data_IF_437285933042
#
_entry.id   IF_437285933042
#
_cell.length_a   1.000
_cell.length_b   1.000
_cell.length_c   1.000
_cell.angle_alpha   90.00
_cell.angle_beta   90.00
_cell.angle_gamma   90.00
#
_symmetry.space_group_name_H-M   'P 1'
#
loop_
_entity.id
_entity.type
_entity.pdbx_description
1 polymer ?
#
# COMPACT_ATOMS: atom_id res chain seq x y z
N UNK A 1 42.93 9.18 -4.15
CA UNK A 1 41.49 8.93 -4.00
C UNK A 1 40.87 10.15 -3.81
N UNK A 2 40.60 11.53 -4.44
CA UNK A 2 40.36 12.63 -3.98
C UNK A 2 38.38 12.18 -3.83
N UNK A 3 38.66 12.77 -2.56
CA UNK A 3 37.25 13.11 -1.68
C UNK A 3 36.76 14.80 -1.94
N UNK A 4 35.99 14.67 -2.57
CA UNK A 4 35.71 16.22 -2.94
C UNK A 4 34.66 16.11 -1.69
N UNK A 5 34.80 16.85 -0.72
CA UNK A 5 33.83 17.05 0.54
C UNK A 5 33.11 18.20 0.06
N UNK A 6 32.00 17.79 -0.93
CA UNK A 6 31.00 18.75 -1.27
C UNK A 6 30.03 19.28 -0.01
N UNK A 7 30.54 20.21 0.30
CA UNK A 7 29.57 21.28 1.49
C UNK A 7 28.39 21.27 1.49
N UNK A 8 27.90 20.81 2.06
CA UNK A 8 26.06 20.75 2.92
C UNK A 8 25.44 22.16 2.70
N UNK A 9 24.62 22.18 1.89
CA UNK A 9 23.35 23.69 1.85
C UNK A 9 22.76 23.76 3.13
N UNK A 10 21.62 24.27 2.66
CA UNK A 10 20.83 24.59 3.75
C UNK A 10 19.62 23.15 3.91
N UNK A 11 19.89 22.81 4.65
CA UNK A 11 18.46 21.65 4.96
C UNK A 11 17.29 22.10 4.45
N UNK A 12 16.70 20.87 3.88
CA UNK A 12 15.51 21.19 3.25
C UNK A 12 14.75 20.06 3.29
N UNK A 13 15.15 18.47 3.07
CA UNK A 13 13.98 17.37 3.30
C UNK A 13 14.54 16.42 4.34
N UNK A 14 13.75 15.53 4.61
CA UNK A 14 13.78 14.36 4.65
C UNK A 14 13.97 13.11 3.63
N UNK A 15 15.19 12.23 3.79
CA UNK A 15 15.76 11.15 2.99
C UNK A 15 15.96 9.92 4.01
N UNK A 16 15.66 8.86 3.14
CA UNK A 16 16.10 7.63 3.84
C UNK A 16 17.50 7.79 3.31
N UNK A 17 18.29 6.76 4.18
CA UNK A 17 19.54 6.24 4.10
C UNK A 17 19.84 5.11 2.98
N UNK A 18 18.73 4.35 2.74
CA UNK A 18 18.51 2.95 2.13
C UNK A 18 17.28 3.20 1.50
N UNK A 19 16.51 3.76 0.42
CA UNK A 19 15.53 3.90 -0.03
C UNK A 19 15.47 2.93 -0.52
N UNK A 20 16.17 2.28 -1.59
CA UNK A 20 15.86 0.51 -1.87
C UNK A 20 15.08 -0.52 -1.14
N UNK A 21 15.80 -0.12 0.18
CA UNK A 21 14.57 -1.03 1.22
C UNK A 21 13.21 -1.25 1.36
N UNK A 22 12.48 -0.09 0.75
CA UNK A 22 11.34 0.33 1.15
C UNK A 22 10.58 -0.86 0.31
N UNK A 23 11.00 -0.46 -0.84
CA UNK A 23 9.99 -1.39 -1.45
C UNK A 23 10.13 -2.73 -1.34
N UNK A 24 10.85 -3.58 -0.57
CA UNK A 24 11.14 -4.75 0.31
C UNK A 24 9.81 -4.47 1.45
N UNK A 25 9.78 -3.56 2.40
CA UNK A 25 9.25 -2.85 3.24
C UNK A 25 7.79 -4.28 2.57
N UNK A 26 7.50 -5.19 3.94
CA UNK A 26 5.80 -5.44 4.38
C UNK A 26 5.48 -5.16 5.89
N UNK A 27 4.02 -5.04 5.66
CA UNK A 27 3.57 -4.33 6.62
C UNK A 27 2.72 -5.98 6.96
N UNK A 28 2.79 -6.87 8.55
CA UNK A 28 2.47 -7.97 8.67
C UNK A 28 0.56 -7.91 8.70
N UNK A 29 0.45 -8.89 8.54
CA UNK A 29 -1.12 -8.98 9.15
C UNK A 29 -1.94 -9.99 10.25
N UNK A 30 -0.97 -11.37 10.15
CA UNK A 30 -0.81 -11.91 11.65
C UNK A 30 -0.13 -12.04 12.39
N UNK A 31 1.19 -11.40 12.48
CA UNK A 31 2.26 -10.74 13.77
C UNK A 31 2.63 -9.24 12.61
N UNK A 32 3.10 -8.35 13.45
CA UNK A 32 4.19 -7.13 12.88
C UNK A 32 4.82 -7.69 12.92
N UNK A 33 5.17 -6.95 11.49
CA UNK A 33 6.44 -6.93 10.68
C UNK A 33 7.48 -6.42 11.08
N UNK A 34 8.84 -6.53 11.51
CA UNK A 34 9.74 -5.34 12.35
C UNK A 34 10.50 -4.81 11.51
N UNK A 35 10.29 -3.39 11.05
CA UNK A 35 11.61 -2.30 10.47
C UNK A 35 12.77 -2.12 10.95
N UNK A 36 13.61 -1.74 10.65
CA UNK A 36 14.77 -0.93 11.10
C UNK A 36 15.12 0.16 9.64
N UNK A 37 15.41 0.93 10.15
CA UNK A 37 15.97 2.09 9.06
C UNK A 37 16.29 3.11 9.74
N UNK A 38 17.01 4.06 8.76
CA UNK A 38 17.93 5.32 8.88
C UNK A 38 17.37 6.46 8.34
N UNK A 39 17.25 7.37 8.84
CA UNK A 39 16.60 9.15 8.04
C UNK A 39 17.94 9.70 8.16
N UNK A 40 18.02 10.64 7.56
CA UNK A 40 18.76 11.84 7.24
C UNK A 40 18.17 13.07 6.79
N UNK A 41 18.23 14.25 6.83
CA UNK A 41 18.27 15.68 6.38
C UNK A 41 19.39 15.49 5.38
N UNK A 42 18.77 16.26 4.00
CA UNK A 42 19.30 16.97 2.78
C UNK A 42 18.94 18.30 2.42
N UNK A 43 19.89 18.68 1.98
CA UNK A 43 20.06 19.73 1.12
C UNK A 43 18.94 19.86 0.40
N UNK A 44 19.10 20.80 -1.14
CA UNK A 44 17.89 20.73 -2.03
C UNK A 44 18.76 19.93 -3.12
N UNK A 45 20.11 19.59 -3.26
CA UNK A 45 20.65 19.06 -3.84
C UNK A 45 20.64 17.68 -3.67
N UNK A 46 20.15 16.89 -2.88
CA UNK A 46 20.60 15.80 -2.00
C UNK A 46 21.77 15.18 -0.88
N UNK A 47 22.36 16.43 -0.54
CA UNK A 47 23.87 15.83 0.30
C UNK A 47 23.29 16.01 1.28
N UNK A 48 23.75 15.39 2.48
CA UNK A 48 23.27 15.34 3.43
C UNK A 48 24.01 16.28 4.16
N UNK A 49 23.31 16.52 5.15
CA UNK A 49 23.66 17.59 6.31
C UNK A 49 23.57 17.06 7.77
N UNK A 50 24.84 17.59 8.33
CA UNK A 50 25.23 16.74 9.30
C UNK A 50 25.27 17.72 10.66
N UNK A 51 25.29 18.17 12.21
CA UNK A 51 24.92 19.07 12.96
C UNK A 51 26.49 20.28 12.81
N UNK A 52 27.34 19.74 12.58
CA UNK A 52 28.71 20.54 12.18
C UNK A 52 28.92 20.45 10.93
N UNK A 53 28.04 20.61 9.95
CA UNK A 53 28.33 21.16 8.51
C UNK A 53 27.37 22.37 8.21
N UNK A 54 26.31 22.42 9.51
CA UNK A 54 25.69 23.88 9.51
C UNK A 54 25.46 24.97 10.25
N UNK A 55 25.36 26.14 10.28
CA UNK A 55 24.74 26.73 11.48
C UNK A 55 23.55 27.00 11.54
N UNK A 56 22.68 26.28 11.09
CA UNK A 56 21.56 26.57 11.00
C UNK A 56 21.23 24.59 12.20
N UNK A 57 20.33 24.96 13.31
CA UNK A 57 19.70 24.15 13.98
C UNK A 57 19.42 23.08 13.21
N UNK A 58 19.53 21.82 12.96
CA UNK A 58 18.64 20.50 12.35
C UNK A 58 17.43 19.93 13.91
N UNK A 59 16.13 19.53 13.14
CA UNK A 59 15.22 18.86 14.20
C UNK A 59 16.07 18.09 15.27
N UNK A 60 15.63 18.81 16.41
CA UNK A 60 16.35 17.54 17.82
C UNK A 60 15.69 16.21 17.14
N UNK A 61 13.77 16.17 16.63
CA UNK A 61 13.62 14.75 16.64
C UNK A 61 12.73 14.66 15.20
N UNK A 62 12.68 13.29 14.72
CA UNK A 62 11.69 13.32 13.77
C UNK A 62 11.08 12.15 14.42
N UNK A 63 9.57 12.28 14.10
CA UNK A 63 8.20 11.40 14.47
C UNK A 63 8.06 10.85 13.11
N UNK A 64 8.02 9.40 13.60
CA UNK A 64 7.35 8.47 12.31
C UNK A 64 5.43 8.03 12.47
N UNK A 65 5.45 8.52 11.21
CA UNK A 65 3.23 8.31 11.32
C UNK A 65 3.27 6.63 10.89
N UNK A 66 2.69 5.83 11.11
CA UNK A 66 2.20 5.06 9.94
C UNK A 66 0.46 4.82 9.77
N UNK A 67 0.27 5.24 8.71
CA UNK A 67 -0.78 5.84 8.06
C UNK A 67 -1.56 4.72 7.19
N UNK A 68 -2.63 4.51 7.48
CA UNK A 68 -3.52 3.97 7.00
C UNK A 68 -4.04 4.81 5.41
N UNK A 69 -4.07 4.64 4.46
CA UNK A 69 -4.31 4.97 3.19
C UNK A 69 -6.18 4.04 3.24
N UNK A 70 -6.81 4.94 3.78
CA UNK A 70 -8.42 4.40 4.07
C UNK A 70 -9.10 5.51 3.20
N UNK A 71 -10.41 5.51 2.39
CA UNK A 71 -10.93 6.31 1.79
C UNK A 71 -11.97 7.08 2.87
N UNK A 72 -11.76 8.94 2.92
CA UNK A 72 -13.38 9.26 3.05
C UNK A 72 -13.33 10.26 1.50
N UNK A 73 -14.25 10.04 1.19
CA UNK A 73 -14.93 10.88 0.14
C UNK A 73 -15.32 11.75 0.66
N UNK A 74 -15.04 12.90 1.59
CA UNK A 74 -15.71 13.95 2.26
C UNK A 74 -16.89 14.63 1.21
N UNK A 75 -18.35 15.19 1.43
CA UNK A 75 -19.27 15.78 0.66
C UNK A 75 -18.69 16.48 -0.76
N UNK A 76 -17.60 16.99 -0.47
CA UNK A 76 -16.94 17.95 -1.69
C UNK A 76 -15.96 16.57 -2.68
N UNK A 77 -16.04 15.54 -2.62
CA UNK A 77 -15.70 14.51 -3.52
C UNK A 77 -14.09 14.60 -3.51
N UNK A 78 -13.50 15.50 -2.13
CA UNK A 78 -11.91 15.10 -1.87
C UNK A 78 -11.95 14.44 -1.15
N UNK A 79 -10.91 13.36 -1.27
CA UNK A 79 -10.86 12.08 -0.83
C UNK A 79 -10.01 11.83 0.26
N UNK A 80 -10.11 12.21 1.23
CA UNK A 80 -9.05 12.18 2.65
C UNK A 80 -8.90 11.06 3.57
N UNK A 81 -7.65 10.49 3.32
CA UNK A 81 -7.12 9.38 4.20
C UNK A 81 -6.58 9.12 5.26
N UNK A 82 -6.45 9.60 6.57
CA UNK A 82 -5.98 9.45 7.56
C UNK A 82 -5.50 9.34 8.58
N UNK A 83 -5.59 7.39 9.63
CA UNK A 83 -5.56 7.24 10.56
C UNK A 83 -3.95 6.92 10.63
N UNK A 84 -3.79 7.85 12.24
CA UNK A 84 -2.23 7.13 12.41
C UNK A 84 -2.36 6.04 13.48
N UNK A 85 -1.81 5.07 12.72
CA UNK A 85 -1.95 3.61 13.31
C UNK A 85 -0.49 3.55 15.12
N UNK A 86 0.54 4.47 14.48
CA UNK A 86 1.50 4.62 15.75
C UNK A 86 2.09 5.77 15.46
N UNK A 87 2.49 6.08 16.72
CA UNK A 87 4.10 7.08 16.35
C UNK A 87 5.09 6.46 16.76
N UNK A 88 6.63 6.27 16.14
CA UNK A 88 7.51 6.70 16.88
C UNK A 88 8.21 7.91 16.72
N UNK A 89 9.02 8.38 17.73
CA UNK A 89 10.38 9.51 17.65
C UNK A 89 11.37 8.76 17.95
N UNK A 90 12.44 9.59 17.21
CA UNK A 90 13.68 9.45 17.58
C UNK A 90 14.73 10.67 17.55
N UNK A 91 15.55 10.48 18.54
CA UNK A 91 16.43 11.28 18.91
C UNK A 91 17.40 11.73 17.27
N UNK A 92 18.10 12.88 16.97
CA UNK A 92 19.28 13.06 16.01
C UNK A 92 20.50 12.50 16.71
N UNK A 93 21.35 11.81 16.19
CA UNK A 93 22.34 11.34 16.58
C UNK A 93 23.58 11.94 16.48
N UNK A 94 24.97 11.74 16.79
CA UNK A 94 26.22 12.44 16.62
C UNK A 94 25.99 12.85 15.36
N UNK A 95 26.43 11.79 14.38
CA UNK A 95 26.97 11.59 13.27
C UNK A 95 25.74 12.15 12.12
N UNK A 96 24.52 12.59 12.38
CA UNK A 96 23.74 13.41 12.01
C UNK A 96 22.37 12.49 10.81
N UNK A 97 22.24 11.47 12.21
CA UNK A 97 21.21 10.18 11.18
C UNK A 97 20.25 10.41 12.27
N UNK A 98 19.15 9.60 11.94
CA UNK A 98 17.71 9.35 13.06
C UNK A 98 17.95 7.98 12.50
N UNK A 99 17.76 7.13 13.49
CA UNK A 99 17.40 5.43 13.88
C UNK A 99 16.18 5.06 14.17
N UNK A 100 15.34 4.45 13.26
CA UNK A 100 13.78 4.21 13.54
C UNK A 100 14.20 2.58 13.72
N UNK A 101 14.51 1.79 15.61
CA UNK A 101 14.29 0.33 15.48
C UNK A 101 12.93 0.45 15.66
N UNK A 102 13.28 -1.09 15.81
CA UNK A 102 11.89 -2.13 16.27
C UNK A 102 10.48 -1.43 15.96
N UNK A 103 10.44 -0.81 14.77
CA UNK A 103 9.20 -0.38 14.35
C UNK A 103 8.09 -1.81 13.84
N UNK A 104 7.18 -2.04 14.66
CA UNK A 104 6.26 -3.03 14.01
C UNK A 104 5.02 -2.47 13.45
N UNK A 105 5.24 -2.98 11.98
CA UNK A 105 4.19 -2.58 10.99
C UNK A 105 3.18 -3.63 11.10
N UNK A 106 1.48 -3.38 11.41
CA UNK A 106 0.73 -4.02 11.64
C UNK A 106 -0.80 -3.68 10.59
N UNK A 107 -1.36 -4.32 9.46
CA UNK A 107 -2.19 -4.19 9.12
C UNK A 107 -3.03 -4.61 8.56
N UNK A 108 -4.22 -4.69 7.90
CA UNK A 108 -5.67 -5.38 7.70
C UNK A 108 -5.30 -5.46 6.19
N UNK A 109 -5.71 -6.91 5.35
CA UNK A 109 -6.19 -7.20 4.08
C UNK A 109 -6.99 -5.96 3.75
N UNK A 110 -6.54 -5.52 2.32
CA UNK A 110 -6.77 -4.99 1.66
C UNK A 110 -6.99 -3.22 1.85
N UNK A 111 -6.18 -2.89 3.11
CA UNK A 111 -5.43 -1.76 3.42
C UNK A 111 -4.13 -1.17 2.44
N UNK A 112 -4.19 0.25 2.10
CA UNK A 112 -2.98 0.79 1.59
C UNK A 112 -2.48 1.08 2.96
N UNK A 113 -1.24 1.63 2.69
CA UNK A 113 -0.46 1.75 4.15
C UNK A 113 0.64 2.67 3.56
N UNK A 114 1.18 3.96 4.15
CA UNK A 114 2.29 4.43 3.67
C UNK A 114 3.46 4.89 5.40
N UNK A 115 4.38 5.60 5.04
CA UNK A 115 5.44 6.11 6.63
C UNK A 115 5.23 7.23 6.50
N UNK A 116 4.94 7.73 6.84
CA UNK A 116 5.34 10.17 7.19
C UNK A 116 6.69 9.89 8.09
N UNK A 117 7.14 10.98 7.75
CA UNK A 117 8.77 11.27 8.82
C UNK A 117 8.12 12.92 8.65
N UNK A 118 8.14 13.44 9.92
CA UNK A 118 8.03 14.69 10.25
C UNK A 118 9.04 15.43 10.86
N UNK A 119 9.58 16.34 10.82
CA UNK A 119 10.01 16.80 11.55
C UNK A 119 9.47 17.53 13.34
N UNK A 120 9.61 17.25 14.40
CA UNK A 120 9.47 17.47 15.74
C UNK A 120 9.71 19.39 15.96
N UNK A 121 9.29 19.70 16.06
CA UNK A 121 9.26 21.37 16.54
C UNK A 121 10.27 21.15 18.11
N UNK A 122 11.33 21.99 18.23
CA UNK A 122 11.71 21.82 19.49
C UNK A 122 10.67 22.69 20.72
N UNK A 123 10.48 21.87 21.79
CA UNK A 123 9.35 22.28 22.37
C UNK A 123 9.53 23.96 22.84
N UNK A 124 11.05 24.45 22.78
CA UNK A 124 11.47 25.75 23.07
C UNK A 124 11.74 26.92 22.23
N UNK A 125 11.58 25.93 20.78
CA UNK A 125 12.34 27.22 19.89
C UNK A 125 11.33 28.36 19.68
N UNK A 126 11.84 29.38 19.72
CA UNK A 126 10.86 30.83 19.89
C UNK A 126 11.05 31.05 18.63
N UNK A 127 9.81 30.80 17.58
CA UNK A 127 9.20 31.05 16.28
C UNK A 127 10.34 32.63 15.68
N UNK A 128 10.42 33.58 17.01
CA UNK A 128 10.89 34.88 16.55
C UNK A 128 12.58 34.98 16.10
N UNK A 129 12.92 33.98 16.58
CA UNK A 129 14.51 34.17 16.86
C UNK A 129 15.59 33.03 16.27
N UNK A 130 15.00 31.68 16.04
CA UNK A 130 15.15 30.13 15.67
C UNK A 130 14.95 30.39 14.58
N UNK A 131 16.08 30.42 13.67
CA UNK A 131 15.91 29.77 12.22
C UNK A 131 15.33 28.69 11.71
N UNK A 132 14.92 28.15 12.24
CA UNK A 132 14.71 26.46 12.28
C UNK A 132 14.04 26.12 10.67
N UNK A 133 15.08 25.70 9.79
CA UNK A 133 15.02 25.54 8.74
C UNK A 133 13.39 25.09 8.57
N UNK A 134 12.49 25.07 7.06
CA UNK A 134 11.49 24.24 6.72
C UNK A 134 11.74 23.09 6.12
N UNK A 135 11.95 22.42 6.64
CA UNK A 135 11.96 20.65 6.27
C UNK A 135 11.04 20.24 6.37
N UNK A 136 10.65 20.05 4.35
CA UNK A 136 9.45 19.47 3.96
C UNK A 136 9.60 17.45 4.89
N UNK A 137 8.17 17.45 5.24
CA UNK A 137 7.73 16.07 5.82
C UNK A 137 8.34 15.19 4.60
N UNK A 138 8.39 13.97 4.89
CA UNK A 138 8.37 12.90 3.79
C UNK A 138 7.87 11.73 3.56
N UNK A 139 6.50 11.17 3.01
CA UNK A 139 6.03 9.96 2.34
C UNK A 139 6.63 8.79 1.58
N UNK A 140 6.43 7.70 2.35
CA UNK A 140 6.86 6.71 1.33
C UNK A 140 5.93 6.02 0.49
N UNK A 141 6.04 5.58 -0.60
CA UNK A 141 5.28 4.83 -1.40
C UNK A 141 4.46 3.75 -0.62
N UNK A 142 3.31 3.22 -0.88
CA UNK A 142 2.75 2.11 -0.68
C UNK A 142 3.24 1.07 -0.22
N UNK A 143 3.65 0.79 0.95
CA UNK A 143 3.49 -0.32 1.75
C UNK A 143 2.93 -1.81 1.34
N UNK A 144 3.55 -2.97 0.94
CA UNK A 144 3.04 -3.85 0.57
C UNK A 144 2.78 -4.84 1.81
N UNK A 145 0.79 -5.11 1.71
CA UNK A 145 0.60 -5.99 3.32
C UNK A 145 0.58 -7.19 2.32
N UNK A 146 1.01 -8.05 4.00
CA UNK A 146 1.12 -9.34 3.92
C UNK A 146 -0.30 -10.39 2.98
N UNK A 147 -0.35 -11.14 2.49
CA UNK A 147 -0.96 -12.16 1.25
C UNK A 147 -0.90 -13.93 2.34
N UNK A 148 -2.09 -13.88 1.99
CA UNK A 148 -2.67 -15.18 2.20
C UNK A 148 -1.93 -16.36 1.52
N UNK A 149 -1.94 -17.66 1.93
CA UNK A 149 -1.60 -18.58 0.61
C UNK A 149 -2.10 -18.64 -1.08
N UNK A 150 -0.97 -17.87 -1.66
CA UNK A 150 -1.72 -17.96 -3.23
C UNK A 150 -1.68 -19.63 -3.59
N UNK A 151 -3.16 -19.28 -4.67
CA UNK A 151 -3.64 -20.98 -4.80
C UNK A 151 -5.03 -21.20 -3.76
N UNK A 152 -4.63 -21.24 -2.91
CA UNK A 152 -5.23 -21.93 -1.51
C UNK A 152 -6.69 -20.89 -0.47
N UNK A 153 -6.00 -19.91 -0.55
CA UNK A 153 -6.71 -18.90 0.33
C UNK A 153 -6.69 -17.50 0.20
N UNK A 154 -7.76 -16.87 0.09
CA UNK A 154 -7.89 -15.60 -0.17
C UNK A 154 -7.81 -14.33 1.22
N UNK A 155 -7.59 -13.00 0.94
CA UNK A 155 -7.51 -12.41 2.46
C UNK A 155 -8.88 -11.68 2.44
N UNK A 156 -9.51 -12.01 3.17
CA UNK A 156 -10.76 -10.75 3.51
C UNK A 156 -10.23 -9.52 4.28
N UNK A 157 -10.79 -8.96 3.02
CA UNK A 157 -10.64 -7.13 3.38
C UNK A 157 -11.24 -6.46 4.66
N UNK A 158 -10.49 -5.63 4.95
CA UNK A 158 -10.42 -5.07 6.51
C UNK A 158 -10.49 -5.89 7.63
N UNK A 159 -9.72 -7.11 7.69
CA UNK A 159 -9.82 -7.93 8.62
C UNK A 159 -8.29 -8.49 8.55
N UNK A 160 -7.81 -9.38 9.48
CA UNK A 160 -6.29 -10.43 9.32
C UNK A 160 -6.67 -11.78 9.16
N UNK A 161 -7.55 -11.66 8.58
CA UNK A 161 -8.16 -13.32 8.31
C UNK A 161 -7.78 -13.67 6.87
N UNK A 162 -7.54 -14.94 6.92
CA UNK A 162 -7.63 -15.69 5.49
C UNK A 162 -8.71 -16.92 5.60
N UNK A 163 -9.64 -17.17 4.74
CA UNK A 163 -10.75 -18.34 4.35
C UNK A 163 -10.10 -18.68 2.96
N UNK A 164 -9.95 -19.82 3.14
CA UNK A 164 -10.27 -21.12 2.12
C UNK A 164 -10.90 -20.33 0.48
N UNK A 165 -9.88 -20.88 -0.25
CA UNK A 165 -10.31 -20.43 -1.90
C UNK A 165 -11.50 -20.69 -2.34
N UNK A 166 -12.43 -20.13 -2.58
CA UNK A 166 -13.51 -21.04 -2.94
C UNK A 166 -13.72 -21.91 -4.01
N UNK A 167 -14.37 -23.62 -4.08
CA UNK A 167 -13.96 -23.98 -5.01
C UNK A 167 -15.35 -24.71 -5.10
N UNK A 168 -15.84 -24.99 -6.54
CA UNK A 168 -14.49 -25.60 -8.19
C UNK A 168 -14.99 -23.46 -8.29
N UNK A 169 -14.14 -23.49 -8.69
CA UNK A 169 -14.38 -22.00 -10.05
C UNK A 169 -13.57 -21.01 -9.64
N UNK A 170 -13.19 -21.01 -7.79
CA UNK A 170 -12.32 -19.45 -7.77
C UNK A 170 -10.94 -19.64 -7.95
N UNK A 171 -10.05 -18.86 -8.35
CA UNK A 171 -8.76 -18.79 -8.13
C UNK A 171 -8.16 -17.77 -7.52
N UNK A 172 -7.73 -17.91 -6.59
CA UNK A 172 -7.18 -17.08 -5.38
C UNK A 172 -5.73 -16.89 -5.20
N UNK A 173 -4.52 -15.62 -5.40
CA UNK A 173 -3.54 -14.95 -5.75
C UNK A 173 -3.39 -14.49 -3.53
N UNK A 174 -3.78 -14.85 -2.79
CA UNK A 174 -3.75 -14.25 -1.48
C UNK A 174 -4.50 -12.97 -1.50
N UNK A 175 -4.43 -12.16 -2.22
CA UNK A 175 -4.95 -11.16 -2.24
C UNK A 175 -7.07 -11.38 -1.68
N UNK A 176 -7.49 -10.19 -1.29
CA UNK A 176 -8.99 -9.91 -1.20
C UNK A 176 -9.46 -10.08 -2.89
N UNK A 177 -8.74 -10.33 -3.97
CA UNK A 177 -9.25 -10.14 -5.32
C UNK A 177 -9.19 -12.08 -5.73
N UNK A 178 -10.56 -12.40 -5.53
CA UNK A 178 -10.38 -13.63 -6.22
C UNK A 178 -10.80 -13.67 -7.72
N UNK A 179 -10.36 -14.33 -8.60
CA UNK A 179 -10.45 -14.83 -10.13
C UNK A 179 -11.35 -15.43 -10.73
N UNK A 180 -12.27 -15.94 -11.15
CA UNK A 180 -12.91 -16.89 -11.40
C UNK A 180 -12.47 -17.67 -12.60
N UNK A 181 -12.31 -18.92 -12.17
CA UNK A 181 -11.79 -19.93 -13.37
C UNK A 181 -12.16 -20.17 -14.50
N UNK A 182 -11.87 -19.81 -15.83
CA UNK A 182 -12.56 -20.16 -17.33
C UNK A 182 -13.56 -21.19 -17.00
N UNK A 183 -14.79 -21.33 -18.25
CA UNK A 183 -16.07 -21.66 -18.00
C UNK A 183 -16.78 -21.92 -16.51
N UNK A 184 -16.59 -20.92 -15.16
CA UNK A 184 -17.08 -20.84 -14.39
C UNK A 184 -17.51 -19.08 -14.47
N UNK A 185 -19.10 -19.06 -14.05
CA UNK A 185 -19.62 -17.85 -13.49
C UNK A 185 -20.01 -17.36 -12.00
N UNK A 186 -20.13 -16.57 -11.49
CA UNK A 186 -20.73 -15.88 -10.65
C UNK A 186 -21.54 -14.41 -10.59
N UNK A 187 -22.20 -14.58 -9.74
CA UNK A 187 -23.12 -13.26 -9.77
C UNK A 187 -23.09 -11.41 -9.60
N UNK A 188 -21.47 -11.61 -8.92
CA UNK A 188 -20.74 -10.51 -8.47
C UNK A 188 -19.79 -10.80 -7.64
N UNK A 189 -19.12 -9.53 -8.00
CA UNK A 189 -17.11 -9.90 -7.39
C UNK A 189 -16.97 -10.30 -6.48
N UNK A 190 -18.14 -9.64 -5.20
CA UNK A 190 -17.87 -9.96 -3.71
C UNK A 190 -18.72 -11.59 -3.73
N UNK A 191 -19.32 -12.43 -5.06
CA UNK A 191 -19.78 -13.49 -4.37
C UNK A 191 -18.78 -14.85 -4.57
N UNK A 192 -18.85 -15.55 -3.43
CA UNK A 192 -17.93 -16.73 -3.01
C UNK A 192 -18.74 -18.12 -3.54
N UNK A 193 -19.88 -18.01 -4.33
CA UNK A 193 -20.48 -19.24 -4.80
C UNK A 193 -20.14 -18.85 -6.72
N UNK A 194 -19.35 -20.10 -7.22
CA UNK A 194 -18.99 -20.01 -8.90
C UNK A 194 -20.24 -20.86 -9.12
N UNK A 195 -20.84 -21.08 -10.37
CA UNK A 195 -21.41 -21.53 -10.78
C UNK A 195 -20.79 -22.69 -11.97
N UNK A 196 -20.84 -23.42 -12.75
CA UNK A 196 -20.18 -23.91 -13.97
C UNK A 196 -20.73 -23.32 -15.01
N UNK A 197 -20.10 -23.04 -16.22
CA UNK A 197 -20.92 -22.66 -17.38
C UNK A 197 -20.69 -23.98 -18.37
N UNK A 198 -20.77 -24.94 -17.90
CA UNK A 198 -20.28 -26.38 -18.43
C UNK A 198 -21.68 -26.71 -18.96
N UNK A 199 -21.99 -27.71 -20.57
CA UNK A 199 -23.19 -28.15 -21.03
C UNK A 199 -24.00 -28.67 -19.79
N UNK A 200 -25.35 -28.48 -19.62
CA UNK A 200 -26.56 -27.99 -20.77
C UNK A 200 -26.71 -26.66 -20.89
N UNK A 201 -25.92 -25.96 -19.88
CA UNK A 201 -26.20 -24.34 -19.86
C UNK A 201 -25.72 -23.53 -20.90
N UNK A 202 -24.15 -23.07 -20.76
CA UNK A 202 -23.50 -21.99 -21.88
C UNK A 202 -22.24 -22.62 -22.80
N UNK A 203 -21.44 -24.03 -21.99
CA UNK A 203 -20.92 -24.35 -22.66
C UNK A 203 -19.54 -23.39 -22.00
N UNK A 204 -18.95 -23.28 -23.24
CA UNK A 204 -17.60 -22.08 -23.17
C UNK A 204 -17.98 -20.65 -23.24
N UNK A 205 -19.45 -20.48 -22.82
CA UNK A 205 -19.75 -19.04 -23.06
C UNK A 205 -19.00 -18.05 -22.09
N UNK A 206 -18.26 -18.65 -21.01
CA UNK A 206 -17.78 -17.91 -20.00
C UNK A 206 -16.53 -17.82 -19.84
N UNK A 207 -16.09 -16.50 -19.51
CA UNK A 207 -14.40 -16.38 -19.94
C UNK A 207 -14.07 -15.83 -18.51
N UNK A 208 -13.64 -16.27 -17.50
CA UNK A 208 -13.22 -14.77 -16.31
C UNK A 208 -14.62 -14.61 -15.76
N UNK A 209 -15.47 -15.18 -15.48
CA UNK A 209 -16.82 -15.09 -15.16
C UNK A 209 -17.98 -13.84 -15.62
N UNK A 210 -16.99 -13.10 -17.43
CA UNK A 210 -17.73 -12.82 -18.14
C UNK A 210 -18.58 -13.51 -19.20
N UNK A 211 -19.77 -13.55 -19.55
CA UNK A 211 -20.35 -13.61 -20.71
C UNK A 211 -19.18 -13.33 -22.14
N UNK A 212 -19.18 -14.46 -22.89
CA UNK A 212 -18.37 -13.78 -24.70
C UNK A 212 -19.75 -13.35 -25.27
N UNK A 213 -19.26 -12.72 -26.27
CA UNK A 213 -20.20 -11.66 -26.91
C UNK A 213 -21.32 -12.72 -27.87
N UNK A 214 -22.17 -12.05 -27.92
CA UNK A 214 -24.25 -12.93 -28.11
C UNK A 214 -24.42 -13.73 -26.73
N UNK A 215 -23.61 -13.58 -25.60
CA UNK A 215 -24.61 -14.39 -24.68
C UNK A 215 -24.62 -13.35 -23.57
N UNK A 216 -25.48 -13.47 -22.46
CA UNK A 216 -25.49 -12.78 -21.39
C UNK A 216 -26.38 -13.46 -20.20
N UNK A 217 -27.13 -12.77 -18.84
CA UNK A 217 -27.71 -13.58 -18.13
C UNK A 217 -26.97 -14.25 -16.73
N UNK A 218 -27.92 -14.99 -16.25
CA UNK A 218 -26.99 -15.98 -15.16
C UNK A 218 -25.88 -17.06 -16.09
N UNK A 219 -25.18 -16.88 -16.15
CA UNK A 219 -23.96 -18.00 -16.47
C UNK A 219 -24.21 -18.00 -17.67
N UNK A 220 -24.53 -16.65 -18.34
CA UNK A 220 -24.09 -16.43 -19.89
C UNK A 220 -25.08 -17.55 -20.38
N UNK A 221 -26.27 -17.58 -20.31
CA UNK A 221 -27.38 -18.66 -20.48
C UNK A 221 -28.09 -18.65 -21.51
N UNK A 222 -28.71 -16.70 -21.67
CA UNK A 222 -29.26 -15.73 -22.84
C UNK A 222 -28.54 -15.64 -23.74
N UNK A 223 -29.10 -15.53 -25.14
CA UNK A 223 -28.69 -15.16 -26.19
C UNK A 223 -29.13 -13.32 -26.00
N UNK A 224 -28.21 -12.58 -25.92
CA UNK A 224 -28.28 -11.31 -26.12
C UNK A 224 -29.14 -10.93 -27.49
N UNK A 225 -29.84 -9.83 -27.47
CA UNK A 225 -30.55 -9.11 -28.42
C UNK A 225 -29.56 -8.99 -29.82
N UNK A 226 -30.86 -9.90 -30.89
CA UNK A 226 -30.51 -9.73 -32.48
C UNK A 226 -29.86 -11.58 -32.44
N UNK A 227 -29.20 -12.27 -31.39
CA UNK A 227 -29.20 -13.28 -31.20
C UNK A 227 -29.83 -14.66 -31.06
N UNK A 228 -29.54 -15.48 -31.98
CA UNK A 228 -30.69 -16.57 -32.30
C UNK A 228 -29.69 -18.34 -31.19
N UNK A 229 -30.96 -18.56 -30.71
CA UNK A 229 -29.93 -20.16 -30.25
C UNK A 229 -30.03 -21.24 -31.40
N UNK A 230 -29.40 -21.47 -32.07
CA UNK A 230 -28.99 -22.57 -32.78
C UNK A 230 -27.95 -23.87 -31.74
N UNK A 231 -29.21 -24.63 -31.33
CA UNK A 231 -28.17 -25.83 -30.39
C UNK A 231 -28.06 -25.21 -28.82
N UNK A 232 -26.91 -25.32 -29.47
CA UNK A 232 -26.34 -25.35 -27.60
C UNK A 232 -25.23 -24.02 -27.67
N UNK A 233 -25.79 -22.86 -29.01
CA UNK A 233 -24.70 -22.14 -29.23
C UNK A 233 -25.92 -20.65 -29.40
N UNK A 234 -25.38 -19.46 -29.51
CA UNK A 234 -26.06 -17.85 -29.47
C UNK A 234 -25.04 -17.59 -30.59
N UNK A 235 -26.12 -17.44 -32.09
CA UNK A 235 -25.58 -17.07 -33.43
C UNK A 235 -26.36 -16.11 -34.01
#
# INVERSE_FOLDING_TARGET
TITSDVSAGTPSRIALLNPGEVGSWRVGTFEPRTINFFAVITDAAGNRVRPADTVLQLPGQLELSYLLASATTNVDGHTTYRTTVTQVRTDLRPDGTYQFANVKLRGLHGGSYTLQLAPIAAPDANPSTDATPNIASMETDSLIVERCTAGTEFAVTGTYECRKCPQPGGICDGTPQILVEKNYWRARSEAYTFYSCAPPFAGDSCVGGRCIEGYEGPRCSVCTEGYGRTGSQCT
#
